data_IF_187517690607
#
_entry.id   IF_187517690607
#
_cell.length_a   1.000
_cell.length_b   1.000
_cell.length_c   1.000
_cell.angle_alpha   90.00
_cell.angle_beta   90.00
_cell.angle_gamma   90.00
#
_symmetry.space_group_name_H-M   'P 1'
#
loop_
_entity.id
_entity.type
_entity.pdbx_description
1 polymer ?
#
# COMPACT_ATOMS: atom_id res chain seq x y z
N UNK A 1 -18.91 -50.59 7.79
CA UNK A 1 -17.89 -51.04 6.72
C UNK A 1 -18.02 -50.79 5.62
N UNK A 2 -17.52 -49.77 5.14
CA UNK A 2 -16.85 -48.85 3.70
C UNK A 2 -15.92 -49.73 2.48
N UNK A 3 -16.77 -50.68 1.91
CA UNK A 3 -15.85 -50.73 0.90
C UNK A 3 -15.07 -50.38 -0.24
N UNK A 4 -13.61 -49.80 0.40
CA UNK A 4 -12.90 -49.28 -0.75
C UNK A 4 -12.85 -50.44 -2.31
N UNK A 5 -13.56 -49.78 -2.93
CA UNK A 5 -12.41 -50.37 -4.14
C UNK A 5 -11.18 -50.32 -4.37
N UNK A 6 -10.80 -51.48 -5.04
CA UNK A 6 -9.12 -51.47 -5.18
C UNK A 6 -8.89 -50.65 -6.28
N UNK A 7 -8.04 -49.11 -6.06
CA UNK A 7 -7.86 -48.05 -6.96
C UNK A 7 -7.66 -48.66 -8.00
N UNK A 8 -7.08 -49.42 -8.55
CA UNK A 8 -6.63 -50.15 -9.52
C UNK A 8 -8.03 -50.68 -10.44
N UNK A 9 -9.22 -51.01 -9.82
CA UNK A 9 -10.47 -51.49 -10.50
C UNK A 9 -10.93 -49.90 -11.19
N UNK A 10 -11.37 -49.18 -10.50
CA UNK A 10 -11.93 -47.31 -10.82
C UNK A 10 -11.16 -47.34 -12.01
N UNK A 11 -9.74 -47.30 -12.45
CA UNK A 11 -9.16 -46.96 -13.76
C UNK A 11 -9.77 -47.95 -14.84
N UNK A 12 -9.43 -49.75 -14.74
CA UNK A 12 -10.33 -50.27 -15.87
C UNK A 12 -11.89 -50.06 -16.11
N UNK A 13 -12.55 -49.75 -14.94
CA UNK A 13 -13.72 -49.42 -15.32
C UNK A 13 -13.67 -48.36 -15.90
N UNK A 14 -13.24 -47.05 -15.75
CA UNK A 14 -13.37 -45.88 -17.24
C UNK A 14 -12.60 -46.48 -17.99
N UNK A 15 -11.28 -46.99 -18.13
CA UNK A 15 -10.57 -46.99 -19.60
C UNK A 15 -11.84 -47.86 -20.61
N UNK A 16 -12.59 -49.10 -19.95
CA UNK A 16 -13.76 -49.99 -20.88
C UNK A 16 -14.96 -49.28 -20.79
N UNK A 17 -14.97 -48.05 -20.40
CA UNK A 17 -15.88 -46.80 -20.78
C UNK A 17 -16.01 -45.96 -21.95
N UNK A 18 -14.72 -45.84 -21.98
CA UNK A 18 -13.87 -44.85 -22.81
C UNK A 18 -13.74 -45.77 -23.86
N UNK A 19 -13.28 -46.96 -24.38
CA UNK A 19 -12.97 -47.88 -25.27
C UNK A 19 -14.43 -48.35 -26.18
N UNK A 20 -15.24 -48.42 -25.43
CA UNK A 20 -16.52 -48.80 -25.37
C UNK A 20 -17.70 -47.67 -26.37
N UNK A 21 -17.19 -46.28 -25.99
CA UNK A 21 -18.24 -45.08 -26.14
C UNK A 21 -17.65 -43.94 -25.92
N UNK A 22 -16.46 -43.20 -27.32
CA UNK A 22 -15.53 -42.38 -27.18
C UNK A 22 -16.03 -41.03 -26.80
N UNK A 23 -17.17 -41.09 -26.93
CA UNK A 23 -18.55 -39.87 -26.89
C UNK A 23 -19.18 -39.12 -25.89
N UNK A 24 -18.51 -40.35 -24.43
CA UNK A 24 -19.45 -40.03 -23.21
C UNK A 24 -19.25 -39.55 -22.65
N UNK A 25 -19.80 -38.08 -21.97
CA UNK A 25 -19.11 -37.30 -21.05
C UNK A 25 -18.87 -38.14 -19.75
N UNK A 26 -17.67 -38.14 -19.47
CA UNK A 26 -17.48 -38.75 -18.14
C UNK A 26 -17.49 -38.14 -16.89
N UNK A 27 -18.37 -37.67 -16.35
CA UNK A 27 -17.98 -36.76 -14.98
C UNK A 27 -17.51 -37.45 -13.78
N UNK A 28 -16.09 -37.55 -13.93
CA UNK A 28 -15.14 -38.01 -12.60
C UNK A 28 -15.01 -37.46 -11.63
N UNK A 29 -15.57 -38.55 -10.48
CA UNK A 29 -15.27 -37.11 -9.13
C UNK A 29 -14.00 -36.95 -8.87
N UNK A 30 -13.66 -35.71 -8.87
CA UNK A 30 -11.85 -35.52 -8.58
C UNK A 30 -11.50 -36.32 -7.06
N UNK A 31 -12.22 -36.69 -6.12
CA UNK A 31 -11.85 -36.86 -4.76
C UNK A 31 -11.66 -38.45 -5.04
N UNK A 32 -12.61 -39.40 -6.07
CA UNK A 32 -12.45 -40.85 -5.89
C UNK A 32 -11.27 -40.91 -6.89
N UNK A 33 -10.78 -39.94 -7.82
CA UNK A 33 -9.88 -40.36 -9.08
C UNK A 33 -8.53 -40.04 -8.39
N UNK A 34 -8.07 -39.45 -7.00
CA UNK A 34 -6.88 -39.52 -6.29
C UNK A 34 -7.24 -40.28 -4.87
N UNK A 35 -8.37 -40.73 -4.61
CA UNK A 35 -8.85 -41.10 -3.36
C UNK A 35 -8.30 -40.40 -2.13
N UNK A 36 -8.94 -39.26 -2.07
CA UNK A 36 -8.64 -37.88 -1.39
C UNK A 36 -9.62 -37.42 -0.13
N UNK A 37 -9.64 -37.19 0.93
CA UNK A 37 -11.04 -36.92 1.68
C UNK A 37 -10.88 -35.17 0.84
N UNK A 38 -12.57 -34.45 1.46
CA UNK A 38 -12.70 -33.42 1.08
C UNK A 38 -11.38 -32.32 2.07
N UNK A 39 -10.92 -32.95 2.88
CA UNK A 39 -9.89 -32.47 3.89
C UNK A 39 -8.44 -31.81 3.59
N UNK A 40 -8.07 -33.11 2.34
CA UNK A 40 -6.79 -33.23 1.84
C UNK A 40 -5.72 -32.07 2.41
N UNK A 41 -4.27 -32.15 2.28
CA UNK A 41 -3.37 -31.58 2.47
C UNK A 41 -2.85 -31.38 0.74
N UNK A 42 -1.87 -30.49 0.49
CA UNK A 42 -1.24 -29.67 -0.45
C UNK A 42 -0.41 -31.15 -1.03
N UNK A 43 0.36 -31.46 -0.60
CA UNK A 43 0.97 -32.94 -0.23
C UNK A 43 0.76 -33.79 -0.67
N UNK A 44 -0.69 -34.45 0.14
CA UNK A 44 -1.53 -35.54 -0.35
C UNK A 44 -1.60 -35.40 -1.81
N UNK A 45 -2.50 -34.14 -2.29
CA UNK A 45 -3.00 -33.87 -3.27
C UNK A 45 -1.51 -34.01 -4.56
N UNK A 46 -1.01 -33.65 -4.13
CA UNK A 46 0.70 -33.59 -5.24
C UNK A 46 1.34 -35.45 -5.39
N UNK A 47 1.13 -35.74 -4.20
CA UNK A 47 1.74 -37.08 -4.07
C UNK A 47 0.63 -38.33 -4.76
N UNK A 48 -0.91 -37.77 -4.88
CA UNK A 48 -1.52 -38.66 -5.46
C UNK A 48 -1.39 -38.41 -6.81
N UNK A 49 -1.31 -37.08 -7.51
CA UNK A 49 -1.15 -37.25 -9.00
C UNK A 49 0.04 -37.69 -9.42
N UNK A 50 0.93 -37.62 -8.55
CA UNK A 50 2.12 -38.30 -9.46
C UNK A 50 2.35 -39.63 -9.23
N UNK A 51 1.38 -40.41 -8.40
CA UNK A 51 1.14 -41.84 -8.63
C UNK A 51 0.32 -42.37 -9.17
N UNK A 52 -0.69 -41.12 -9.69
CA UNK A 52 -1.82 -41.42 -10.77
C UNK A 52 -1.29 -41.56 -11.97
N UNK A 53 -0.81 -40.11 -12.20
CA UNK A 53 0.17 -39.74 -13.77
C UNK A 53 0.67 -40.58 -14.34
N UNK A 54 1.47 -41.34 -13.20
CA UNK A 54 2.95 -42.18 -13.84
C UNK A 54 2.57 -43.85 -14.07
N UNK A 55 1.09 -43.99 -13.46
CA UNK A 55 0.05 -44.97 -14.15
C UNK A 55 -0.50 -44.92 -15.50
N UNK A 56 -0.72 -43.38 -15.79
CA UNK A 56 -1.70 -43.47 -16.97
C UNK A 56 -0.54 -42.70 -17.85
N UNK A 57 0.34 -42.26 -17.65
CA UNK A 57 1.17 -41.85 -19.02
C UNK A 57 1.24 -42.16 -20.09
N UNK A 58 1.01 -41.95 -21.16
CA UNK A 58 1.05 -42.14 -22.66
C UNK A 58 2.43 -43.65 -22.81
N UNK A 59 3.66 -42.60 -22.68
CA UNK A 59 4.90 -43.06 -22.58
C UNK A 59 5.28 -44.71 -21.99
N UNK A 60 4.44 -44.77 -21.23
CA UNK A 60 4.63 -45.85 -20.01
C UNK A 60 3.15 -47.01 -20.41
N UNK A 61 2.35 -47.14 -21.47
CA UNK A 61 1.40 -47.81 -21.66
C UNK A 61 0.22 -47.05 -21.06
N UNK A 62 -0.22 -46.00 -20.89
CA UNK A 62 -1.35 -45.36 -20.72
C UNK A 62 -1.90 -44.80 -21.93
N UNK A 63 -3.30 -44.37 -21.49
CA UNK A 63 -4.49 -43.62 -22.16
C UNK A 63 -4.16 -42.05 -22.16
N UNK A 64 -3.53 -41.46 -23.49
CA UNK A 64 -3.67 -39.74 -23.20
C UNK A 64 -4.81 -39.40 -23.06
N UNK A 65 -6.17 -39.80 -23.45
CA UNK A 65 -7.19 -39.43 -22.79
C UNK A 65 -7.38 -39.19 -21.41
N UNK A 66 -7.13 -40.31 -20.83
CA UNK A 66 -7.17 -40.80 -19.32
C UNK A 66 -6.21 -39.70 -18.28
N UNK A 67 -4.76 -39.84 -19.14
CA UNK A 67 -4.09 -38.84 -18.82
C UNK A 67 -4.35 -37.17 -18.60
N UNK A 68 -5.00 -36.29 -19.58
CA UNK A 68 -5.44 -35.15 -19.84
C UNK A 68 -6.87 -35.59 -18.78
N UNK A 69 -7.71 -36.13 -18.31
CA UNK A 69 -8.55 -36.01 -17.40
C UNK A 69 -8.35 -36.07 -15.55
N UNK A 70 -7.27 -37.04 -16.07
CA UNK A 70 -6.13 -36.97 -14.25
C UNK A 70 -5.72 -35.30 -14.45
N UNK A 71 -5.45 -35.13 -15.33
CA UNK A 71 -4.77 -33.43 -14.69
C UNK A 71 -5.80 -32.78 -15.01
N UNK A 72 -6.67 -32.78 -15.62
CA UNK A 72 -8.14 -31.56 -15.23
C UNK A 72 -8.37 -31.81 -13.44
N UNK A 73 -8.56 -33.11 -13.34
CA UNK A 73 -9.19 -33.19 -11.95
C UNK A 73 -8.33 -32.76 -10.58
N UNK A 74 -6.87 -32.39 -11.42
CA UNK A 74 -6.00 -31.96 -10.62
C UNK A 74 -6.21 -30.68 -10.83
N UNK A 75 -6.12 -29.93 -11.57
CA UNK A 75 -6.38 -28.70 -11.64
C UNK A 75 -7.25 -27.78 -10.78
N UNK A 76 -8.82 -28.87 -10.77
CA UNK A 76 -10.21 -28.53 -10.07
C UNK A 76 -9.80 -28.76 -8.54
N UNK A 77 -9.37 -29.74 -8.12
CA UNK A 77 -8.92 -29.82 -6.56
C UNK A 77 -7.43 -29.00 -6.25
N UNK A 78 -6.88 -28.37 -7.24
CA UNK A 78 -5.38 -27.33 -7.06
C UNK A 78 -6.33 -25.70 -6.46
N UNK A 79 -7.55 -25.78 -7.29
CA UNK A 79 -8.17 -24.28 -7.40
C UNK A 79 -8.68 -24.41 -6.19
N UNK A 80 -9.57 -24.92 -5.82
CA UNK A 80 -10.15 -25.53 -3.99
C UNK A 80 -9.74 -25.49 -3.28
N UNK A 81 -8.31 -26.07 -3.15
CA UNK A 81 -7.38 -25.89 -2.12
C UNK A 81 -6.97 -24.64 -1.62
N UNK A 82 -6.95 -23.39 -3.17
CA UNK A 82 -6.36 -22.27 -2.59
C UNK A 82 -7.53 -21.25 -2.93
N UNK A 83 -8.55 -21.48 -2.91
CA UNK A 83 -10.22 -20.87 -2.30
C UNK A 83 -10.42 -20.86 -1.30
N UNK A 84 -10.01 -22.65 -0.38
CA UNK A 84 -9.90 -22.41 0.76
C UNK A 84 -8.68 -21.60 1.49
N UNK A 85 -8.01 -21.36 1.40
CA UNK A 85 -6.57 -20.44 1.88
C UNK A 85 -7.03 -19.39 1.23
N UNK A 86 -8.01 -18.64 0.20
CA UNK A 86 -8.30 -17.33 -0.02
C UNK A 86 -9.32 -16.44 1.40
N UNK A 87 -10.45 -17.62 1.55
CA UNK A 87 -11.68 -17.59 2.50
C UNK A 87 -11.23 -17.40 4.05
N UNK A 88 -9.95 -17.66 4.06
CA UNK A 88 -9.45 -17.33 5.40
C UNK A 88 -9.97 -16.22 6.26
N UNK A 89 -10.60 -16.27 7.47
CA UNK A 89 -11.16 -14.68 7.81
C UNK A 89 -9.77 -14.55 8.38
N UNK A 90 -9.56 -13.34 8.46
CA UNK A 90 -8.60 -12.24 9.12
C UNK A 90 -7.82 -13.05 10.60
N UNK A 91 -8.76 -13.53 11.33
CA UNK A 91 -8.02 -13.82 12.40
C UNK A 91 -7.22 -15.19 12.14
N UNK A 92 -7.40 -16.45 11.72
CA UNK A 92 -6.93 -17.91 10.87
C UNK A 92 -5.61 -16.83 9.90
N UNK A 93 -5.64 -16.14 9.16
CA UNK A 93 -4.44 -15.67 8.75
C UNK A 93 -3.53 -15.28 9.68
N UNK A 94 -3.75 -14.18 10.72
CA UNK A 94 -2.96 -13.79 11.68
C UNK A 94 -2.62 -14.69 12.67
N UNK A 95 -3.37 -15.67 13.09
CA UNK A 95 -3.13 -17.11 13.73
C UNK A 95 -1.63 -18.04 12.80
N UNK A 96 -2.24 -18.19 11.47
CA UNK A 96 -0.64 -19.01 10.61
C UNK A 96 0.43 -17.90 10.54
N UNK A 97 0.15 -17.01 10.26
CA UNK A 97 1.34 -16.19 10.30
C UNK A 97 1.94 -15.80 11.59
N UNK A 98 1.38 -15.88 12.70
CA UNK A 98 2.25 -16.39 14.05
C UNK A 98 2.92 -17.71 13.99
N UNK A 99 2.34 -18.49 13.63
CA UNK A 99 2.47 -19.88 14.14
C UNK A 99 3.89 -19.97 13.13
N UNK A 100 3.82 -19.51 11.32
CA UNK A 100 5.06 -19.69 10.55
C UNK A 100 6.14 -19.25 11.34
N UNK A 101 6.33 -17.23 11.93
CA UNK A 101 7.09 -16.98 12.54
C UNK A 101 7.76 -17.63 13.30
N UNK A 102 6.79 -18.29 14.77
CA UNK A 102 7.45 -18.79 15.68
C UNK A 102 8.32 -19.99 15.32
N UNK A 103 8.51 -21.08 14.58
CA UNK A 103 8.58 -21.94 13.62
C UNK A 103 9.86 -21.99 13.00
N UNK A 104 9.62 -20.25 12.76
CA UNK A 104 10.28 -20.47 11.36
C UNK A 104 11.66 -19.43 12.08
N UNK A 105 10.85 -18.28 12.76
CA UNK A 105 12.13 -17.11 13.23
C UNK A 105 11.72 -17.30 14.58
N UNK A 106 12.26 -18.47 15.66
CA UNK A 106 12.78 -18.53 16.92
C UNK A 106 13.18 -17.06 17.34
N UNK A 107 13.24 -16.44 18.53
CA UNK A 107 14.23 -15.66 18.89
C UNK A 107 14.81 -16.26 19.94
N UNK A 108 16.35 -16.33 19.36
CA UNK A 108 17.17 -16.33 20.41
C UNK A 108 17.61 -15.31 21.54
N UNK A 109 16.73 -15.65 22.87
CA UNK A 109 16.28 -14.62 23.37
C UNK A 109 17.91 -14.46 24.27
N UNK A 110 18.75 -13.83 24.93
CA UNK A 110 19.73 -13.13 25.09
C UNK A 110 19.24 -12.00 25.66
N UNK A 111 19.12 -11.50 26.53
CA UNK A 111 18.84 -10.44 27.70
C UNK A 111 19.22 -9.18 27.23
N UNK A 112 18.93 -8.21 26.41
CA UNK A 112 19.37 -6.92 26.11
C UNK A 112 18.65 -5.69 26.69
N UNK A 113 18.53 -5.60 27.89
CA UNK A 113 18.04 -4.36 27.85
C UNK A 113 18.17 -2.89 27.61
N UNK A 114 17.58 -2.54 26.69
CA UNK A 114 17.59 -1.26 26.28
C UNK A 114 17.14 -0.52 24.89
N UNK A 115 16.03 0.32 25.24
CA UNK A 115 15.46 1.35 24.21
C UNK A 115 14.82 0.49 22.54
N UNK A 116 13.39 1.08 22.99
CA UNK A 116 12.58 0.77 22.08
C UNK A 116 12.66 1.74 20.54
N UNK A 117 13.10 1.06 19.63
CA UNK A 117 13.19 2.11 18.10
C UNK A 117 12.06 1.70 17.31
N UNK A 118 10.93 2.99 16.65
CA UNK A 118 9.91 2.82 16.08
C UNK A 118 10.37 1.58 15.09
N UNK A 119 9.32 0.94 14.64
CA UNK A 119 8.69 0.10 13.65
C UNK A 119 9.00 0.75 12.15
N UNK A 120 10.12 0.16 11.21
CA UNK A 120 9.84 0.24 10.05
C UNK A 120 8.76 0.01 9.32
N UNK A 121 8.19 0.66 8.11
CA UNK A 121 7.36 0.06 7.03
C UNK A 121 8.35 -1.20 6.36
N UNK A 122 7.81 -2.31 6.59
CA UNK A 122 8.47 -3.48 5.77
C UNK A 122 8.61 -3.37 4.63
N UNK A 123 9.71 -3.05 3.56
CA UNK A 123 9.80 -2.63 2.42
C UNK A 123 9.96 -4.64 1.74
N UNK A 124 8.98 -5.09 0.66
CA UNK A 124 9.14 -6.29 0.36
C UNK A 124 10.78 -6.01 -0.39
N UNK A 125 11.96 -6.82 0.57
CA UNK A 125 13.03 -6.94 -0.55
C UNK A 125 13.17 -7.94 -1.37
N UNK A 126 12.45 -7.52 -2.94
CA UNK A 126 12.76 -8.14 -3.95
C UNK A 126 14.95 -8.99 -4.28
N UNK A 127 15.02 -9.51 -3.06
CA UNK A 127 17.02 -10.04 -3.41
C UNK A 127 16.86 -10.65 -4.77
N UNK A 128 17.88 -10.16 -5.34
CA UNK A 128 18.28 -10.79 -6.80
C UNK A 128 17.95 -12.27 -6.74
N UNK A 129 17.14 -13.16 -7.63
CA UNK A 129 16.88 -14.14 -7.84
C UNK A 129 18.21 -15.23 -8.66
N UNK A 130 18.51 -15.46 -7.78
CA UNK A 130 20.05 -16.09 -8.13
C UNK A 130 19.78 -17.48 -8.94
N UNK A 131 20.44 -17.25 -10.30
CA UNK A 131 20.24 -18.55 -11.14
C UNK A 131 20.20 -20.10 -10.52
N UNK A 132 18.86 -20.38 -10.62
CA UNK A 132 18.57 -22.20 -10.22
C UNK A 132 19.66 -23.22 -11.53
N UNK A 133 20.60 -24.05 -10.85
CA UNK A 133 21.26 -25.10 -11.36
C UNK A 133 22.06 -25.85 -10.24
N UNK A 134 21.03 -27.17 -10.02
CA UNK A 134 21.84 -28.28 -9.68
C UNK A 134 21.60 -28.62 -8.54
N UNK A 135 20.23 -29.62 -8.13
CA UNK A 135 20.52 -30.92 -7.33
C UNK A 135 20.61 -30.71 -5.72
N UNK A 136 19.71 -30.83 -5.17
CA UNK A 136 19.55 -31.73 -3.64
C UNK A 136 20.23 -31.22 -2.57
N UNK A 137 20.34 -30.00 -1.88
CA UNK A 137 20.40 -29.47 -0.49
C UNK A 137 19.52 -29.12 -0.18
N UNK A 138 19.09 -29.14 1.39
CA UNK A 138 18.35 -28.25 2.01
C UNK A 138 18.65 -26.86 1.64
N UNK A 139 18.06 -25.91 1.54
CA UNK A 139 18.28 -24.51 1.49
C UNK A 139 18.25 -23.91 2.83
N UNK A 140 18.86 -24.26 3.85
CA UNK A 140 19.03 -23.60 4.76
C UNK A 140 19.70 -22.03 5.00
N UNK A 141 19.04 -20.93 4.63
CA UNK A 141 19.08 -19.76 4.21
C UNK A 141 20.52 -19.49 5.68
N UNK A 142 21.44 -19.20 4.66
CA UNK A 142 22.76 -19.08 6.18
C UNK A 142 22.23 -17.93 6.57
N UNK A 143 21.78 -18.29 7.86
CA UNK A 143 21.63 -17.23 8.66
C UNK A 143 22.55 -16.46 9.64
N UNK A 144 23.69 -16.83 9.65
CA UNK A 144 24.98 -16.35 9.70
C UNK A 144 25.05 -14.88 8.92
N UNK A 145 25.36 -15.92 7.42
CA UNK A 145 25.72 -14.98 6.24
C UNK A 145 24.42 -13.55 6.38
N UNK A 146 23.21 -13.94 6.32
CA UNK A 146 22.03 -12.84 6.99
C UNK A 146 22.46 -11.86 7.87
N UNK A 147 22.61 -12.50 9.07
CA UNK A 147 23.33 -11.42 10.17
C UNK A 147 24.40 -10.59 9.99
N UNK A 148 25.84 -11.65 9.27
CA UNK A 148 26.86 -10.81 8.64
C UNK A 148 26.05 -9.68 7.40
N UNK A 149 25.23 -9.69 6.96
CA UNK A 149 24.85 -9.22 5.65
C UNK A 149 23.98 -7.67 6.05
N UNK A 150 22.91 -7.98 6.81
CA UNK A 150 22.17 -7.01 7.46
C UNK A 150 23.33 -6.19 8.49
N UNK A 151 24.06 -6.62 9.11
CA UNK A 151 24.87 -5.89 10.17
C UNK A 151 25.63 -5.00 9.43
N UNK A 152 26.24 -5.58 8.18
CA UNK A 152 27.04 -4.69 7.27
C UNK A 152 25.89 -3.25 6.28
N UNK A 153 25.19 -3.93 6.06
CA UNK A 153 24.16 -3.29 5.53
C UNK A 153 23.44 -1.80 6.48
N UNK A 154 23.74 -2.46 7.85
CA UNK A 154 22.71 -0.92 8.53
C UNK A 154 24.07 -0.40 8.92
N UNK A 155 25.57 -0.82 9.11
CA UNK A 155 26.57 -0.40 9.17
C UNK A 155 26.97 1.43 8.24
N UNK A 156 26.61 0.70 6.81
CA UNK A 156 26.77 1.39 5.58
C UNK A 156 25.63 1.82 5.00
N UNK A 157 24.50 1.62 6.13
CA UNK A 157 23.22 2.42 5.52
C UNK A 157 23.34 4.04 5.02
N UNK A 158 23.31 4.08 3.46
CA UNK A 158 23.22 5.82 3.39
C UNK A 158 21.95 6.19 3.75
N UNK A 159 22.20 7.22 5.16
CA UNK A 159 20.59 7.80 5.74
C UNK A 159 20.77 9.56 5.06
N UNK A 160 19.97 9.63 4.44
CA UNK A 160 19.83 10.95 4.05
C UNK A 160 19.10 11.98 4.68
N UNK A 161 20.08 12.59 5.33
CA UNK A 161 19.88 13.39 6.80
C UNK A 161 18.38 14.28 6.68
N UNK A 162 18.08 14.14 5.24
CA UNK A 162 16.85 15.30 4.73
C UNK A 162 15.69 14.61 4.70
N UNK A 163 15.62 13.31 4.70
CA UNK A 163 14.52 12.05 4.26
C UNK A 163 14.74 10.93 5.64
N UNK A 164 15.82 11.47 6.22
CA UNK A 164 15.75 10.47 7.61
C UNK A 164 14.45 9.89 8.18
N UNK A 165 14.71 8.72 8.41
CA UNK A 165 13.27 7.93 8.43
C UNK A 165 12.75 8.12 10.15
N UNK A 166 13.27 9.29 10.47
CA UNK A 166 12.70 9.44 11.99
C UNK A 166 11.50 10.56 12.24
N UNK A 167 11.07 11.50 11.05
CA UNK A 167 10.24 12.32 10.88
C UNK A 167 8.43 12.05 10.28
N UNK A 168 8.11 11.32 11.31
CA UNK A 168 6.62 10.51 10.76
C UNK A 168 5.39 11.50 11.64
N UNK A 169 4.27 11.07 11.35
CA UNK A 169 3.48 11.19 12.47
C UNK A 169 3.42 10.76 13.59
N UNK A 170 4.77 10.15 14.35
CA UNK A 170 4.23 9.42 15.45
C UNK A 170 4.33 9.77 16.40
N UNK A 171 4.64 11.00 16.69
CA UNK A 171 4.92 11.76 17.77
C UNK A 171 3.66 12.46 17.97
N UNK A 172 2.90 12.42 17.09
CA UNK A 172 1.24 13.21 17.28
C UNK A 172 0.39 12.01 17.06
N UNK A 173 0.55 10.71 16.77
CA UNK A 173 -0.43 9.93 16.34
C UNK A 173 -0.62 9.06 18.00
N UNK A 174 -1.72 9.38 18.60
CA UNK A 174 -2.02 9.12 19.78
C UNK A 174 -1.74 7.12 19.81
N UNK A 175 -1.06 6.07 20.55
CA UNK A 175 -0.93 4.89 20.84
C UNK A 175 -2.17 4.31 20.85
N UNK A 176 -2.90 3.56 19.71
CA UNK A 176 -4.22 2.93 20.15
C UNK A 176 -4.45 2.08 21.08
N UNK A 177 -5.18 2.69 21.97
CA UNK A 177 -5.44 1.85 23.30
C UNK A 177 -6.82 1.08 22.74
N UNK A 178 -6.75 -0.37 22.99
CA UNK A 178 -7.84 -1.31 23.58
C UNK A 178 -9.10 -0.66 23.75
N UNK A 179 -8.92 -0.16 25.12
CA UNK A 179 -9.96 1.23 25.39
C UNK A 179 -10.48 2.48 24.76
N UNK A 180 -11.54 2.25 24.12
CA UNK A 180 -11.85 3.55 23.46
C UNK A 180 -11.93 4.46 24.60
N UNK A 181 -10.91 5.68 24.83
CA UNK A 181 -11.23 6.88 25.43
C UNK A 181 -12.75 7.46 25.16
N UNK A 182 -13.93 7.82 26.32
CA UNK A 182 -14.81 7.95 26.29
C UNK A 182 -14.92 8.92 26.08
N UNK A 183 -15.04 9.88 24.80
CA UNK A 183 -15.40 11.26 24.35
C UNK A 183 -16.80 10.98 24.91
N UNK A 184 -16.73 11.75 26.05
CA UNK A 184 -18.02 12.42 26.25
C UNK A 184 -18.98 12.86 25.14
N UNK A 185 -19.72 12.55 24.47
CA UNK A 185 -20.91 13.01 22.92
C UNK A 185 -21.48 13.56 23.86
N UNK A 186 -21.93 14.75 24.13
CA UNK A 186 -23.06 15.18 24.71
C UNK A 186 -23.99 15.14 23.70
N UNK A 187 -25.24 14.84 24.37
CA UNK A 187 -26.73 14.83 23.59
C UNK A 187 -26.64 16.19 23.27
N UNK A 188 -26.43 16.53 22.02
CA UNK A 188 -26.59 17.76 20.73
C UNK A 188 -27.93 17.87 20.29
N UNK A 189 -28.85 16.74 20.59
CA UNK A 189 -30.10 16.72 20.12
C UNK A 189 -30.82 15.64 20.53
N UNK A 190 -32.14 16.19 21.31
CA UNK A 190 -32.88 14.96 21.49
C UNK A 190 -33.89 13.95 20.84
N UNK A 191 -34.28 15.04 19.63
CA UNK A 191 -34.60 13.91 18.42
C UNK A 191 -34.26 14.66 17.53
N UNK A 192 -34.08 13.54 15.99
CA UNK A 192 -34.06 14.68 14.48
C UNK A 192 -34.74 14.93 13.80
N UNK A 193 -34.38 15.81 13.38
CA UNK A 193 -35.05 16.95 12.44
C UNK A 193 -34.37 17.06 11.92
N UNK A 194 -34.98 16.83 10.63
CA UNK A 194 -33.89 17.08 9.09
C UNK A 194 -34.03 18.76 8.73
N UNK A 195 -34.51 19.40 8.95
CA UNK A 195 -34.74 20.88 8.95
C UNK A 195 -33.79 21.41 10.39
N UNK A 196 -33.76 20.60 11.28
CA UNK A 196 -33.46 21.71 12.38
C UNK A 196 -31.73 21.51 12.64
N UNK A 197 -31.66 20.08 11.86
CA UNK A 197 -30.07 19.82 11.91
C UNK A 197 -28.78 20.75 11.68
N UNK A 198 -28.71 21.63 10.41
CA UNK A 198 -27.91 22.02 9.88
C UNK A 198 -27.74 23.55 10.97
N UNK A 199 -28.89 23.79 11.22
CA UNK A 199 -29.22 25.03 12.36
C UNK A 199 -28.30 24.56 13.88
N UNK A 200 -28.56 23.20 14.25
CA UNK A 200 -28.16 23.21 15.77
C UNK A 200 -26.63 22.44 15.74
N UNK A 201 -26.45 21.94 14.42
CA UNK A 201 -24.99 21.43 14.14
C UNK A 201 -23.95 22.51 14.19
N UNK A 202 -24.53 23.75 13.13
CA UNK A 202 -23.56 25.22 12.81
C UNK A 202 -23.93 26.28 14.21
N UNK A 203 -24.64 26.58 15.11
CA UNK A 203 -25.01 26.37 16.21
C UNK A 203 -23.71 25.59 17.93
N UNK A 204 -23.41 24.79 17.55
CA UNK A 204 -22.59 24.13 18.22
C UNK A 204 -21.22 24.30 17.42
N UNK A 205 -20.73 24.21 16.09
CA UNK A 205 -19.43 24.75 15.71
C UNK A 205 -19.27 26.12 15.78
N UNK A 206 -20.00 26.89 15.81
CA UNK A 206 -19.57 28.65 16.02
C UNK A 206 -19.22 28.75 17.78
N UNK A 207 -19.26 27.78 18.46
CA UNK A 207 -19.29 27.67 19.80
C UNK A 207 -17.78 27.04 20.53
N UNK A 208 -17.49 26.57 19.63
CA UNK A 208 -16.49 25.89 19.63
C UNK A 208 -15.57 26.73 19.36
N UNK A 209 -14.16 26.79 20.31
CA UNK A 209 -12.95 28.07 20.08
C UNK A 209 -12.43 27.24 18.51
N UNK A 210 -12.57 29.03 17.56
CA UNK A 210 -12.24 28.60 16.29
C UNK A 210 -11.12 28.37 15.98
N UNK A 211 -10.16 27.62 15.53
CA UNK A 211 -9.16 27.31 15.66
C UNK A 211 -8.69 27.92 14.49
N UNK A 212 -8.18 29.13 14.81
CA UNK A 212 -7.20 30.11 14.11
C UNK A 212 -8.20 30.74 13.00
N UNK A 213 -8.97 32.15 13.16
CA UNK A 213 -8.98 32.63 11.68
C UNK A 213 -7.52 32.36 10.94
N UNK A 214 -7.44 30.98 10.15
CA UNK A 214 -6.66 30.97 8.97
C UNK A 214 -6.60 32.83 8.65
N UNK A 215 -5.14 33.18 8.44
CA UNK A 215 -4.64 34.57 7.88
C UNK A 215 -4.92 33.85 6.54
N UNK A 216 -5.96 34.27 5.94
CA UNK A 216 -5.34 34.20 4.16
C UNK A 216 -4.09 35.11 3.49
N UNK A 217 -3.18 33.53 3.73
CA UNK A 217 -2.05 34.67 3.26
C UNK A 217 -2.47 34.47 1.80
N UNK A 218 -2.65 35.48 1.34
CA UNK A 218 -2.45 35.84 -0.10
C UNK A 218 -1.03 35.43 -0.96
N UNK A 219 -1.06 34.36 -1.60
CA UNK A 219 0.16 33.59 -3.06
C UNK A 219 -0.34 34.08 -4.12
N UNK A 220 0.76 35.06 -4.57
CA UNK A 220 0.76 35.37 -6.09
C UNK A 220 0.92 34.09 -6.72
N UNK A 221 -0.14 34.08 -8.18
CA UNK A 221 -0.41 32.87 -8.87
C UNK A 221 0.56 31.98 -9.12
N UNK A 222 0.96 30.69 -9.30
CA UNK A 222 2.35 30.31 -9.65
C UNK A 222 1.92 29.56 -10.76
N UNK A 223 3.08 29.56 -11.42
CA UNK A 223 2.54 28.52 -12.87
C UNK A 223 2.47 27.08 -12.72
N UNK A 224 1.28 26.62 -13.10
CA UNK A 224 0.40 25.13 -12.98
C UNK A 224 1.28 24.04 -13.64
N UNK A 225 1.93 23.47 -13.40
CA UNK A 225 2.71 22.30 -14.73
C UNK A 225 2.18 21.70 -15.39
N UNK A 226 2.38 21.80 -16.23
CA UNK A 226 0.98 21.19 -17.36
C UNK A 226 0.90 19.98 -17.63
N UNK A 227 1.27 19.33 -16.80
CA UNK A 227 1.14 17.89 -16.76
C UNK A 227 1.24 17.13 -14.96
N UNK A 228 -0.14 17.47 -14.72
CA UNK A 228 0.09 16.94 -13.41
C UNK A 228 -0.27 15.77 -13.20
N UNK A 229 -0.53 15.01 -14.50
CA UNK A 229 -0.76 13.58 -14.56
C UNK A 229 1.12 12.53 -14.73
N UNK A 230 2.26 13.70 -15.03
CA UNK A 230 3.31 13.21 -14.84
C UNK A 230 3.80 13.51 -13.44
N UNK A 231 4.18 11.95 -12.58
CA UNK A 231 4.21 11.91 -11.38
C UNK A 231 5.84 12.08 -11.24
N UNK A 232 6.05 13.47 -10.68
CA UNK A 232 7.90 14.18 -10.52
C UNK A 232 8.11 14.51 -8.95
N UNK A 233 9.20 14.38 -9.00
CA UNK A 233 9.97 14.76 -7.68
C UNK A 233 11.21 15.67 -7.86
N UNK A 234 10.87 16.77 -7.05
CA UNK A 234 11.50 18.00 -7.08
C UNK A 234 12.77 17.36 -6.10
N UNK A 235 14.31 17.17 -7.03
CA UNK A 235 15.25 16.79 -6.41
C UNK A 235 16.10 17.73 -5.65
N UNK A 236 16.48 17.86 -4.69
CA UNK A 236 16.82 18.71 -3.60
C UNK A 236 15.81 19.46 -3.18
N UNK A 237 14.66 19.80 -3.63
CA UNK A 237 13.85 20.21 -2.67
C UNK A 237 13.36 19.74 -1.44
N UNK A 238 12.76 20.78 0.10
CA UNK A 238 12.49 20.70 1.08
C UNK A 238 11.01 19.36 0.93
N UNK A 239 11.25 18.78 1.89
CA UNK A 239 10.13 17.43 2.03
C UNK A 239 9.06 18.22 2.31
N UNK A 240 8.27 17.59 1.51
CA UNK A 240 6.33 17.70 1.28
C UNK A 240 5.74 17.87 2.55
N UNK A 241 5.63 18.77 2.88
CA UNK A 241 4.87 18.96 4.60
C UNK A 241 2.93 18.47 4.35
N UNK A 242 2.63 18.37 3.47
CA UNK A 242 1.48 18.03 3.11
C UNK A 242 1.11 16.64 2.01
N UNK A 243 0.74 15.95 2.14
CA UNK A 243 0.37 14.20 1.65
C UNK A 243 -0.96 14.47 1.04
N UNK A 244 -1.64 15.23 1.32
CA UNK A 244 -3.42 15.44 0.83
C UNK A 244 -3.20 15.19 -0.63
N UNK A 245 -3.71 14.65 -1.54
CA UNK A 245 -4.76 14.04 -2.54
C UNK A 245 -6.05 14.91 -2.68
N UNK A 246 -6.17 15.89 -3.16
CA UNK A 246 -7.34 16.44 -3.75
C UNK A 246 -7.50 16.10 -5.67
N UNK A 247 -8.72 15.44 -5.75
CA UNK A 247 -9.02 14.81 -7.44
C UNK A 247 -8.52 15.96 -8.32
N UNK A 248 -8.42 17.50 -7.74
CA UNK A 248 -8.08 18.13 -8.89
C UNK A 248 -7.06 18.04 -9.86
N UNK A 249 -8.11 17.34 -10.94
CA UNK A 249 -7.61 17.35 -12.43
C UNK A 249 -6.96 15.77 -13.07
N UNK A 250 -8.09 15.41 -12.32
CA UNK A 250 -8.05 13.33 -12.80
C UNK A 250 -9.88 13.26 -13.17
N UNK A 251 -9.79 13.18 -14.48
CA UNK A 251 -11.10 13.30 -15.59
C UNK A 251 -11.93 11.51 -14.51
N UNK A 252 -11.01 10.88 -13.86
CA UNK A 252 -11.67 9.31 -13.60
C UNK A 252 -12.19 9.14 -11.78
N UNK A 253 -13.39 9.86 -11.54
CA UNK A 253 -13.60 9.83 -10.38
C UNK A 253 -13.57 8.43 -9.78
N UNK A 254 -12.56 7.18 -9.49
CA UNK A 254 -12.46 6.22 -9.31
C UNK A 254 -11.23 6.81 -8.00
N UNK A 255 -10.27 7.76 -8.41
CA UNK A 255 -9.34 7.90 -7.08
C UNK A 255 -9.79 7.92 -5.85
N UNK A 256 -9.67 7.78 -4.68
CA UNK A 256 -9.71 7.99 -3.26
C UNK A 256 -9.00 9.13 -2.64
N UNK A 257 -9.89 10.13 -3.13
CA UNK A 257 -9.43 11.19 -2.11
C UNK A 257 -8.71 11.14 -0.81
N UNK A 258 -7.37 11.47 -0.35
CA UNK A 258 -7.21 11.22 1.18
C UNK A 258 -6.50 12.53 1.41
N UNK A 259 -6.80 12.75 2.85
CA UNK A 259 -6.16 14.30 3.23
C UNK A 259 -5.07 13.42 4.25
N UNK A 260 -3.65 14.22 4.46
CA UNK A 260 -2.88 14.19 5.42
C UNK A 260 -3.69 14.05 6.48
N UNK A 261 -2.86 13.30 7.80
CA UNK A 261 -3.02 13.39 8.93
C UNK A 261 -2.74 14.17 9.71
N UNK A 262 -2.08 15.08 9.94
CA UNK A 262 -1.67 16.60 10.82
C UNK A 262 -2.51 17.27 10.32
N UNK A 263 -3.02 17.36 8.65
CA UNK A 263 -4.02 18.16 8.06
C UNK A 263 -5.35 17.91 8.23
N UNK A 264 -5.87 17.20 8.67
CA UNK A 264 -7.13 16.85 9.06
C UNK A 264 -7.65 16.72 10.53
N UNK A 265 -6.14 16.77 11.40
CA UNK A 265 -6.07 16.91 12.71
C UNK A 265 -6.30 18.13 13.02
N UNK A 266 -5.28 18.92 11.93
CA UNK A 266 -5.14 20.68 12.65
C UNK A 266 -6.10 21.64 12.05
N UNK A 267 -6.96 21.22 10.53
CA UNK A 267 -7.82 21.81 10.84
C UNK A 267 -9.23 21.47 10.82
N UNK A 268 -9.98 23.03 11.93
CA UNK A 268 -10.99 22.80 12.10
C UNK A 268 -12.06 23.16 10.81
N UNK A 269 -13.29 22.71 10.74
CA UNK A 269 -14.15 22.98 9.23
C UNK A 269 -13.88 24.43 8.74
N UNK A 270 -13.58 24.02 7.24
CA UNK A 270 -12.95 24.80 6.41
C UNK A 270 -13.16 26.59 6.25
N UNK A 271 -14.88 26.85 6.28
CA UNK A 271 -15.06 27.67 6.30
C UNK A 271 -16.72 27.94 7.12
N UNK A 272 -16.17 28.90 7.75
CA UNK A 272 -17.64 29.49 8.68
C UNK A 272 -18.73 30.49 7.94
N UNK A 273 -19.76 29.81 7.09
CA UNK A 273 -21.09 30.43 6.14
C UNK A 273 -20.78 31.80 6.25
N UNK A 274 -21.37 32.29 7.31
CA UNK A 274 -21.35 33.55 8.25
C UNK A 274 -20.47 34.41 7.37
N UNK A 275 -18.85 33.78 7.13
CA UNK A 275 -18.06 34.65 7.48
C UNK A 275 -17.68 34.74 5.85
N UNK A 276 -18.13 34.25 5.26
CA UNK A 276 -18.15 34.53 3.64
C UNK A 276 -18.93 35.88 2.79
N UNK A 277 -18.08 36.76 2.95
CA UNK A 277 -18.69 38.05 2.30
C UNK A 277 -19.15 37.38 0.64
N UNK A 278 -21.09 37.72 0.52
CA UNK A 278 -21.52 37.14 -0.63
C UNK A 278 -20.87 37.68 -1.87
N UNK A 279 -20.74 37.23 -2.98
CA UNK A 279 -20.29 37.78 -4.31
C UNK A 279 -21.19 38.69 -4.30
N UNK A 280 -20.49 40.14 -4.78
CA UNK A 280 -21.04 41.11 -5.31
C UNK A 280 -21.90 40.72 -6.60
N UNK A 281 -23.34 40.96 -6.69
CA UNK A 281 -24.53 40.92 -7.60
C UNK A 281 -24.55 41.99 -8.68
N UNK A 282 -24.20 41.85 -10.09
CA UNK A 282 -23.99 42.71 -10.62
C UNK A 282 -25.84 42.83 -11.40
N UNK A 283 -26.50 44.10 -11.94
CA UNK A 283 -27.30 44.16 -12.50
C UNK A 283 -27.40 43.87 -13.85
N UNK A 284 -25.77 44.04 -14.79
CA UNK A 284 -25.51 43.78 -16.19
C UNK A 284 -24.71 43.29 -16.15
N UNK A 285 -24.11 42.61 -17.36
CA UNK A 285 -23.22 42.16 -17.80
C UNK A 285 -22.11 43.18 -18.20
N UNK A 286 -22.60 44.70 -18.66
CA UNK A 286 -21.68 45.73 -18.82
C UNK A 286 -21.32 45.90 -17.28
N UNK A 287 -21.97 46.35 -16.55
CA UNK A 287 -21.57 46.55 -15.22
C UNK A 287 -20.82 45.69 -14.68
N UNK A 288 -20.52 44.29 -14.64
CA UNK A 288 -19.76 43.63 -14.43
C UNK A 288 -18.61 43.59 -14.76
N UNK A 289 -18.60 44.08 -16.16
CA UNK A 289 -17.25 44.03 -17.17
C UNK A 289 -16.75 45.47 -17.12
N UNK A 290 -17.22 46.46 -16.64
CA UNK A 290 -16.70 47.79 -15.93
C UNK A 290 -15.89 47.35 -14.92
N UNK A 291 -16.39 47.03 -14.17
CA UNK A 291 -15.65 46.65 -12.44
C UNK A 291 -14.42 45.87 -12.52
N UNK A 292 -14.75 44.77 -13.54
CA UNK A 292 -13.65 43.79 -13.92
C UNK A 292 -12.45 44.72 -14.13
N UNK A 293 -12.71 45.00 -15.62
CA UNK A 293 -11.39 46.31 -16.24
C UNK A 293 -10.83 46.80 -15.44
N UNK A 294 -11.70 47.71 -14.22
CA UNK A 294 -10.81 48.53 -13.51
C UNK A 294 -10.33 47.90 -12.43
N UNK A 295 -10.25 46.80 -11.99
CA UNK A 295 -9.65 46.03 -11.11
C UNK A 295 -8.45 45.46 -12.28
N UNK A 296 -9.10 45.03 -13.02
CA UNK A 296 -7.22 44.43 -14.00
C UNK A 296 -6.35 45.52 -14.47
N UNK A 297 -7.02 46.56 -14.84
CA UNK A 297 -6.26 47.50 -15.50
C UNK A 297 -5.53 49.01 -14.23
N UNK A 298 -5.74 48.27 -13.03
CA UNK A 298 -5.44 49.28 -11.98
C UNK A 298 -3.51 48.24 -12.07
N UNK A 299 -2.60 49.61 -12.40
CA UNK A 299 -1.61 49.53 -12.39
C UNK A 299 -1.01 48.91 -10.75
N UNK A 300 0.27 48.45 -10.53
CA UNK A 300 0.59 47.50 -8.92
C UNK A 300 1.14 48.91 -8.31
N UNK A 301 0.52 48.50 -7.13
CA UNK A 301 1.00 49.99 -6.17
C UNK A 301 2.36 49.79 -5.83
N UNK A 302 3.17 50.83 -5.44
CA UNK A 302 4.63 50.96 -5.01
C UNK A 302 4.76 49.44 -4.30
N UNK A 303 3.64 49.47 -3.14
CA UNK A 303 4.11 48.09 -1.93
C UNK A 303 4.04 46.85 -2.85
N UNK A 304 2.91 46.95 -3.42
CA UNK A 304 3.06 45.43 -4.25
C UNK A 304 4.32 45.21 -5.43
N UNK A 305 4.63 46.20 -5.74
CA UNK A 305 5.42 46.16 -6.51
C UNK A 305 7.10 45.66 -5.75
N UNK A 306 7.10 46.29 -4.56
CA UNK A 306 8.33 45.91 -3.44
C UNK A 306 8.12 44.26 -2.88
N UNK A 307 6.74 43.83 -2.73
CA UNK A 307 6.45 42.64 -2.12
C UNK A 307 6.81 41.48 -3.50
N UNK A 308 6.52 41.77 -4.49
CA UNK A 308 6.89 41.11 -5.84
C UNK A 308 8.37 40.45 -5.87
N UNK A 309 9.19 41.96 -6.00
CA UNK A 309 10.61 41.96 -5.80
C UNK A 309 11.28 41.23 -4.91
N UNK A 310 10.74 41.18 -3.83
CA UNK A 310 11.20 40.28 -2.30
C UNK A 310 11.45 38.97 -2.62
N UNK A 311 9.83 38.72 -2.65
CA UNK A 311 9.25 37.31 -3.40
C UNK A 311 9.94 36.69 -4.56
N UNK A 312 10.33 37.29 -5.36
CA UNK A 312 11.27 36.50 -6.55
C UNK A 312 12.61 36.64 -5.94
N UNK A 313 13.64 37.58 -5.25
CA UNK A 313 14.51 37.61 -4.39
C UNK A 313 14.48 36.14 -3.36
N UNK A 314 13.30 36.11 -2.16
CA UNK A 314 13.64 34.94 -1.62
C UNK A 314 13.78 33.34 -2.16
N UNK A 315 12.42 33.35 -3.72
CA UNK A 315 12.34 32.09 -4.62
C UNK A 315 14.00 32.01 -5.36
N UNK A 316 14.75 33.05 -5.36
CA UNK A 316 15.96 32.99 -5.97
C UNK A 316 16.38 32.23 -4.74
N UNK A 317 16.82 32.61 -4.12
CA UNK A 317 17.81 31.68 -2.82
C UNK A 317 17.28 30.76 -2.54
N UNK A 318 15.83 30.31 -2.25
CA UNK A 318 15.51 28.92 -2.10
C UNK A 318 15.84 28.43 -3.36
N UNK A 319 15.99 28.39 -4.91
CA UNK A 319 16.71 27.62 -5.49
C UNK A 319 17.67 27.49 -6.03
N UNK A 320 18.69 28.26 -5.25
CA UNK A 320 20.07 28.79 -4.71
C UNK A 320 20.44 27.35 -3.58
N UNK A 321 19.88 27.27 -2.67
CA UNK A 321 20.22 26.75 -1.73
C UNK A 321 19.75 25.29 -2.36
N UNK A 322 18.25 25.10 -2.72
CA UNK A 322 17.82 23.87 -3.26
C UNK A 322 19.37 22.99 -4.33
N UNK A 323 19.79 24.09 -5.41
CA UNK A 323 21.07 23.76 -5.95
C UNK A 323 22.31 23.28 -4.72
N UNK A 324 22.63 23.57 -4.01
CA UNK A 324 23.32 23.65 -2.98
C UNK A 324 23.21 22.30 -2.32
N UNK A 325 22.42 22.22 -1.62
CA UNK A 325 22.09 20.95 -0.90
C UNK A 325 21.69 19.69 -1.64
N UNK A 326 21.56 19.85 -3.42
CA UNK A 326 21.77 18.74 -4.21
C UNK A 326 22.86 18.23 -4.56
N UNK A 327 23.74 19.33 -4.93
CA UNK A 327 25.28 19.12 -4.81
C UNK A 327 26.21 18.47 -3.65
N UNK A 328 25.32 18.71 -2.55
CA UNK A 328 26.61 18.38 -1.16
C UNK A 328 26.27 16.90 -0.97
N UNK A 329 24.89 16.29 -1.28
CA UNK A 329 24.38 15.18 -1.52
C UNK A 329 24.93 14.55 -2.02
N UNK A 330 25.09 14.89 -3.40
CA UNK A 330 25.46 14.12 -4.90
C UNK A 330 26.89 13.33 -4.33
N UNK A 331 27.69 14.43 -3.39
CA UNK A 331 28.88 14.73 -3.02
C UNK A 331 29.03 13.76 -1.88
N UNK A 332 28.32 13.44 -1.06
CA UNK A 332 28.27 12.24 0.00
C UNK A 332 27.83 11.24 -0.28
N UNK A 333 27.12 10.88 -1.73
CA UNK A 333 26.06 9.47 -2.37
C UNK A 333 27.88 9.01 -2.71
N UNK A 334 28.62 10.16 -3.49
CA UNK A 334 29.93 9.72 -4.57
C UNK A 334 30.87 9.06 -2.86
N UNK A 335 31.39 9.78 -1.93
CA UNK A 335 31.83 9.22 -1.11
C UNK A 335 32.01 8.28 -0.36
N UNK A 336 30.33 8.28 -0.27
CA UNK A 336 29.47 6.57 0.72
C UNK A 336 30.03 5.54 -0.05
N UNK A 337 29.62 5.67 -1.34
CA UNK A 337 29.83 4.67 -2.60
C UNK A 337 31.18 4.40 -2.95
N UNK A 338 32.61 5.03 -2.38
CA UNK A 338 33.69 4.97 -2.69
C UNK A 338 33.89 4.00 -1.55
N UNK A 339 33.74 4.65 -0.50
CA UNK A 339 34.00 3.81 1.14
C UNK A 339 33.13 2.31 0.94
N UNK A 340 32.12 2.08 0.27
CA UNK A 340 31.42 0.63 0.47
C UNK A 340 32.01 0.08 -0.61
N UNK A 341 32.55 0.60 -2.25
CA UNK A 341 33.17 -0.53 -2.86
C UNK A 341 34.79 -0.62 -2.63
N UNK A 342 35.03 0.37 -1.69
CA UNK A 342 36.59 -0.34 -1.40
C UNK A 342 36.38 -1.22 0.10
N UNK A 343 35.19 -1.72 0.82
CA UNK A 343 34.66 -2.61 1.81
C UNK A 343 34.53 -3.97 0.89
N UNK A 344 34.12 -3.76 -0.25
CA UNK A 344 33.31 -5.04 -0.73
C UNK A 344 34.07 -6.03 -1.96
N UNK A 345 35.57 -4.69 -1.88
CA UNK A 345 36.56 -5.65 -2.89
C UNK A 345 37.97 -5.91 -2.55
N UNK A 346 37.63 -6.18 -1.13
CA UNK A 346 38.57 -6.92 -0.27
C UNK A 346 38.44 -8.48 0.24
#
# INVERSE_FOLDING_TARGET
>A
MGNNPSRNSTYEKYYNSISSNPGAELDMDPYEVFGLSKNFEWEELKNAYRRVAKLVHPDKGGSEILFQKVSDAFKILAQEYKNREADKQYGDLKNGYKDYVSNNFAPAHQQRQQETHPTHPSYPSQLPRGSASGAGGGDRVDLEFLDRFNRTFEENRFEDDEYGNSVGYGDIMEKSSKIRGDIAIPKVMNKFNSNDFNKKFDENVTNMPIAGKQVIKYAEPQALPLAKSIQYTELGGDRPSDFSSTNEGVSDHRGLQYSDYLVAHSTSRLIDPGTIKSRKEYRSVSEYEKTRDKIIKKPPTEEELRSAARQKELDKRKEEERLRKLKERDQKISEHHDRVNRLLIR
#
